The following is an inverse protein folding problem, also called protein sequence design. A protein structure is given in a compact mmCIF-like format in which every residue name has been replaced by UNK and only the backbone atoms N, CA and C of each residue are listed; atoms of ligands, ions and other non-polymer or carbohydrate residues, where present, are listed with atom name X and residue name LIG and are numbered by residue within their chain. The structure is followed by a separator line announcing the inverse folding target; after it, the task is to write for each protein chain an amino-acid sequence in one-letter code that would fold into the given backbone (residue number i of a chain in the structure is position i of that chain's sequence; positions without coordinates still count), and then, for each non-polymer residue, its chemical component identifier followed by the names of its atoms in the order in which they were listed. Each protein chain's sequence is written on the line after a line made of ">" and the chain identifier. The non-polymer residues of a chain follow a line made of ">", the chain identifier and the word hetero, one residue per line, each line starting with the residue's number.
data_IF_026014564798
#
_entry.id   IF_026014564798
#
_cell.length_a   1.000
_cell.length_b   1.000
_cell.length_c   1.000
_cell.angle_alpha   90.00
_cell.angle_beta   90.00
_cell.angle_gamma   90.00
#
_symmetry.space_group_name_H-M   'P 1'
#
loop_
_entity.id
_entity.type
_entity.pdbx_description
1 polymer ?
#
# COMPACT_ATOMS: atom_id res chain seq x y z
N UNK A 1 -17.68 1.08 1.08
CA UNK A 1 -16.87 0.75 -0.20
C UNK A 1 -17.84 0.31 -1.54
N UNK A 2 -17.56 0.81 -2.59
CA UNK A 2 -18.59 0.04 -3.83
C UNK A 2 -17.82 -1.27 -3.79
N UNK A 3 -18.58 -2.01 -4.62
CA UNK A 3 -18.38 -3.28 -5.27
C UNK A 3 -17.22 -2.97 -6.40
N UNK A 4 -16.66 -4.00 -6.83
CA UNK A 4 -15.84 -4.36 -8.11
C UNK A 4 -16.92 -4.43 -9.26
N UNK A 5 -18.00 -4.85 -9.34
CA UNK A 5 -19.21 -4.66 -10.36
C UNK A 5 -19.55 -3.01 -10.56
N UNK A 6 -19.73 -2.37 -9.35
CA UNK A 6 -20.08 -1.07 -9.58
C UNK A 6 -18.40 -0.27 -10.16
N UNK A 7 -17.83 -0.42 -9.46
CA UNK A 7 -16.24 0.57 -10.00
C UNK A 7 -15.93 0.37 -11.41
N UNK A 8 -15.94 -1.19 -12.39
CA UNK A 8 -16.14 -1.35 -13.97
C UNK A 8 -17.33 -1.02 -14.12
N UNK A 9 -18.74 -0.62 -13.96
CA UNK A 9 -19.99 -0.46 -14.91
C UNK A 9 -19.13 1.59 -14.75
N UNK A 10 -18.78 2.23 -14.12
CA UNK A 10 -18.65 3.65 -13.38
C UNK A 10 -17.26 4.02 -14.50
N UNK A 11 -16.67 2.62 -15.05
CA UNK A 11 -15.23 2.74 -15.79
C UNK A 11 -14.20 3.16 -14.41
N UNK A 12 -14.56 3.37 -13.04
CA UNK A 12 -13.40 3.46 -12.16
C UNK A 12 -12.65 2.78 -11.60
N UNK A 13 -11.77 2.38 -12.79
CA UNK A 13 -10.80 0.87 -12.21
C UNK A 13 -9.43 1.44 -11.99
N UNK A 14 -8.61 1.02 -11.58
CA UNK A 14 -6.99 0.91 -12.07
C UNK A 14 -6.54 0.20 -13.11
N UNK A 15 -6.06 1.16 -14.33
CA UNK A 15 -5.67 0.77 -15.62
C UNK A 15 -5.09 -0.41 -15.67
N UNK A 16 -3.94 -0.83 -14.84
CA UNK A 16 -3.06 -2.09 -14.92
C UNK A 16 -3.64 -2.92 -13.92
N UNK A 17 -4.82 -2.86 -13.04
CA UNK A 17 -5.37 -3.70 -12.25
C UNK A 17 -6.80 -3.47 -11.86
N UNK A 18 -7.38 -3.99 -12.92
CA UNK A 18 -8.91 -3.65 -12.98
C UNK A 18 -9.85 -4.20 -12.00
N UNK A 19 -8.86 -5.13 -11.23
CA UNK A 19 -9.90 -5.71 -9.77
C UNK A 19 -9.34 -5.31 -8.51
N UNK A 20 -8.63 -4.19 -8.29
CA UNK A 20 -8.05 -3.78 -7.21
C UNK A 20 -9.23 -2.86 -6.70
N UNK A 21 -9.88 -2.76 -5.39
CA UNK A 21 -10.92 -1.81 -4.78
C UNK A 21 -10.21 -0.82 -4.66
N UNK A 22 -8.90 -0.54 -4.18
CA UNK A 22 -8.26 0.95 -3.65
C UNK A 22 -6.29 0.17 -3.64
N UNK A 23 -5.49 1.83 -3.85
CA UNK A 23 -4.18 1.36 -3.45
C UNK A 23 -4.12 1.72 -1.92
N UNK A 24 -3.08 0.89 -1.41
CA UNK A 24 -2.59 1.65 -0.15
C UNK A 24 -1.07 1.69 0.43
N UNK A 25 -0.40 2.56 0.98
CA UNK A 25 0.66 2.58 1.05
C UNK A 25 0.79 3.87 2.39
N UNK A 26 2.34 3.49 3.15
CA UNK A 26 2.44 4.28 4.33
C UNK A 26 3.20 5.55 4.20
N UNK A 27 2.59 6.86 4.39
CA UNK A 27 3.47 7.75 4.08
C UNK A 27 3.98 8.21 5.60
N UNK A 28 5.37 9.01 5.46
CA UNK A 28 6.28 9.47 6.10
C UNK A 28 5.94 10.91 6.09
N UNK A 29 5.66 11.58 7.57
CA UNK A 29 5.43 12.62 7.72
C UNK A 29 6.59 13.43 8.17
N UNK A 30 7.72 13.48 8.10
CA UNK A 30 8.67 14.71 8.57
C UNK A 30 8.22 15.37 9.89
N UNK A 31 8.66 15.35 10.96
CA UNK A 31 7.97 16.14 12.40
C UNK A 31 9.51 17.41 12.87
N UNK A 32 9.15 18.25 13.47
CA UNK A 32 10.38 18.80 14.52
C UNK A 32 10.82 17.03 15.28
N UNK A 33 11.89 17.23 15.99
CA UNK A 33 12.51 16.38 17.39
C UNK A 33 11.60 16.56 18.21
N UNK A 34 10.93 15.30 18.72
CA UNK A 34 10.50 15.71 20.11
C UNK A 34 11.17 16.29 21.26
N UNK A 35 10.47 16.69 22.02
CA UNK A 35 11.32 17.06 23.46
C UNK A 35 11.26 15.75 24.39
N UNK A 36 11.91 15.22 25.61
CA UNK A 36 12.30 13.90 26.58
C UNK A 36 13.41 13.27 26.24
N UNK A 37 13.39 12.29 26.99
CA UNK A 37 14.81 11.26 26.76
C UNK A 37 15.34 11.05 25.71
N UNK A 38 16.44 10.43 25.37
CA UNK A 38 16.93 10.03 24.32
C UNK A 38 15.81 8.71 23.61
N UNK A 39 14.92 7.95 24.41
CA UNK A 39 14.70 6.57 24.23
C UNK A 39 13.18 7.20 23.61
N UNK A 40 12.46 7.49 24.03
CA UNK A 40 10.97 8.72 23.86
C UNK A 40 10.99 9.00 22.15
N UNK A 41 12.24 9.79 22.40
CA UNK A 41 13.13 10.47 20.90
C UNK A 41 12.77 9.69 20.02
N UNK A 42 13.51 8.50 19.88
CA UNK A 42 14.55 7.62 19.07
C UNK A 42 12.96 6.96 18.48
N UNK A 43 11.85 6.55 19.13
CA UNK A 43 10.60 6.31 18.69
C UNK A 43 10.10 6.68 17.61
N UNK A 44 10.40 8.16 17.60
CA UNK A 44 9.66 8.71 16.25
C UNK A 44 10.87 8.76 14.96
N UNK A 45 12.28 8.46 15.56
CA UNK A 45 12.94 8.40 14.57
C UNK A 45 13.19 7.26 13.40
N UNK A 46 13.03 8.01 11.94
CA UNK A 46 12.68 6.79 11.01
C UNK A 46 14.40 6.50 10.45
N UNK A 47 14.99 5.26 10.58
CA UNK A 47 16.07 5.09 10.12
C UNK A 47 16.38 4.56 8.42
N UNK A 48 15.00 4.99 7.83
CA UNK A 48 15.10 5.07 6.54
C UNK A 48 15.44 6.51 5.89
N UNK A 49 14.53 7.50 6.36
CA UNK A 49 14.56 9.12 5.80
C UNK A 49 15.88 9.77 6.93
N UNK A 50 16.15 9.19 8.06
CA UNK A 50 17.35 9.78 8.59
C UNK A 50 16.37 11.16 9.32
N UNK A 51 15.12 11.23 9.68
CA UNK A 51 14.50 12.22 10.22
C UNK A 51 13.01 11.65 11.17
N UNK A 52 13.12 12.99 12.07
CA UNK A 52 12.21 12.64 13.11
C UNK A 52 10.45 12.67 12.31
N UNK A 53 9.85 11.69 12.90
CA UNK A 53 8.38 12.14 11.96
C UNK A 53 6.83 10.67 12.76
N UNK A 54 5.92 11.21 11.65
CA UNK A 54 4.77 10.14 11.69
C UNK A 54 4.90 9.22 10.81
N UNK A 55 3.72 8.13 10.68
CA UNK A 55 3.65 7.89 9.31
C UNK A 55 2.34 7.47 9.71
N UNK A 56 1.69 7.56 8.15
CA UNK A 56 -0.05 7.17 8.26
C UNK A 56 -0.16 6.50 6.99
N UNK A 57 -0.98 5.08 7.37
CA UNK A 57 -1.45 4.50 6.42
C UNK A 57 -2.59 5.02 5.77
N UNK A 58 -2.51 4.92 4.41
CA UNK A 58 -3.65 5.65 3.58
C UNK A 58 -4.02 5.15 2.40
N UNK A 59 -5.57 4.28 2.22
CA UNK A 59 -5.53 3.80 1.10
C UNK A 59 -6.80 4.91 0.30
N UNK A 60 -6.51 4.90 -1.13
CA UNK A 60 -6.97 5.67 -1.98
C UNK A 60 -7.47 4.82 -3.53
N UNK A 61 -8.60 5.94 -3.79
CA UNK A 61 -9.79 4.64 -5.00
C UNK A 61 -8.45 4.88 -6.46
N UNK A 62 -8.72 4.45 -7.19
CA UNK A 62 -8.74 4.41 -8.84
C UNK A 62 -8.71 6.04 -9.27
N UNK A 63 -9.53 6.48 -8.74
CA UNK A 63 -10.03 8.04 -8.84
C UNK A 63 -9.03 9.07 -8.26
N UNK A 64 -8.25 8.72 -7.19
CA UNK A 64 -7.75 9.46 -6.39
C UNK A 64 -8.35 9.95 -5.05
N UNK A 65 -9.09 9.30 -4.90
CA UNK A 65 -10.02 9.78 -3.64
C UNK A 65 -9.73 9.08 -2.16
N UNK A 66 -9.32 9.70 -1.37
CA UNK A 66 -9.67 9.25 -0.14
C UNK A 66 -10.45 8.38 0.30
N UNK A 67 -10.02 6.62 0.67
CA UNK A 67 -11.01 6.07 1.39
C UNK A 67 -10.58 5.42 2.25
N UNK A 68 -9.83 5.77 3.04
CA UNK A 68 -9.65 4.86 4.56
C UNK A 68 -8.11 5.84 4.92
N UNK A 69 -8.36 6.12 6.20
CA UNK A 69 -6.60 6.31 6.87
C UNK A 69 -6.62 5.56 8.10
N UNK A 70 -5.17 4.93 8.29
CA UNK A 70 -5.13 4.55 9.67
C UNK A 70 -4.33 5.69 10.91
N UNK A 71 -4.59 5.22 11.98
CA UNK A 71 -4.51 6.15 13.40
C UNK A 71 -2.44 6.22 12.53
N UNK A 72 -1.80 7.08 13.55
CA UNK A 72 -0.64 8.07 13.15
C UNK A 72 0.09 7.33 13.88
N UNK A 73 1.00 6.51 13.23
CA UNK A 73 2.56 5.64 13.97
C UNK A 73 3.91 6.61 14.00
N UNK A 74 4.61 6.38 14.92
CA UNK A 74 6.05 6.87 15.21
C UNK A 74 6.51 6.26 13.58
N UNK A 75 7.90 7.30 13.24
CA UNK A 75 8.40 7.18 12.77
C UNK A 75 9.35 6.07 12.61
N UNK A 76 9.98 5.15 13.55
CA UNK A 76 10.37 4.23 13.76
C UNK A 76 9.91 2.83 13.36
N UNK A 77 8.68 2.89 13.27
CA UNK A 77 7.85 1.49 12.71
C UNK A 77 8.07 1.29 11.79
N UNK A 78 7.81 -0.14 11.12
CA UNK A 78 8.28 -0.90 10.14
C UNK A 78 6.70 -0.43 9.13
N UNK A 79 6.88 -0.56 7.98
CA UNK A 79 5.37 -0.02 7.29
C UNK A 79 4.40 -1.17 7.46
N UNK A 80 5.14 -2.55 7.46
CA UNK A 80 4.54 -3.96 7.61
C UNK A 80 4.01 -4.40 8.47
N UNK A 81 4.46 -3.90 9.47
CA UNK A 81 3.83 -3.63 11.13
C UNK A 81 2.77 -3.11 10.93
N UNK A 82 2.25 -1.57 10.56
CA UNK A 82 1.16 -1.30 10.37
C UNK A 82 0.30 -1.81 9.44
N UNK A 83 0.52 -2.13 8.14
CA UNK A 83 0.44 -3.13 7.70
C UNK A 83 -1.10 -4.19 8.41
N UNK A 84 0.05 -4.98 9.26
CA UNK A 84 -0.49 -5.99 10.01
C UNK A 84 -1.29 -5.05 11.05
N UNK A 85 -1.15 -4.34 11.69
CA UNK A 85 -1.98 -4.17 12.60
C UNK A 85 -3.77 -3.68 12.26
N UNK A 86 -3.52 -3.08 10.64
CA UNK A 86 -5.12 -2.86 10.32
C UNK A 86 -5.46 -4.36 9.21
N UNK A 87 -5.10 -5.79 9.76
CA UNK A 87 -5.18 -6.47 8.70
C UNK A 87 -6.68 -6.93 8.64
N UNK A 88 -7.48 -7.01 9.45
CA UNK A 88 -8.65 -7.51 9.85
C UNK A 88 -9.77 -5.97 9.13
N UNK A 89 -9.19 -5.13 8.76
CA UNK A 89 -9.92 -3.61 8.22
C UNK A 89 -9.64 -4.40 6.88
N UNK A 90 -8.77 -4.21 6.46
CA UNK A 90 -8.15 -4.93 4.79
C UNK A 90 -8.86 -6.19 4.24
N UNK A 91 -9.06 -7.33 4.95
CA UNK A 91 -9.79 -8.45 5.29
C UNK A 91 -11.64 -8.36 4.86
N UNK A 92 -12.06 -7.34 5.53
CA UNK A 92 -13.23 -7.18 5.37
C UNK A 92 -13.53 -6.42 4.28
N UNK A 93 -12.95 -5.14 3.82
CA UNK A 93 -12.91 -4.47 2.84
C UNK A 93 -12.75 -5.24 1.06
N UNK A 94 -11.60 -6.20 1.38
CA UNK A 94 -11.40 -7.28 0.52
C UNK A 94 -11.90 -8.25 0.36
N UNK A 95 -12.69 -8.64 0.55
CA UNK A 95 -14.37 -9.58 1.04
C UNK A 95 -14.67 -9.77 -0.57
N UNK A 96 -14.82 -10.41 -1.14
CA UNK A 96 -15.69 -10.96 -3.10
C UNK A 96 -16.51 -10.97 -2.40
N UNK A 97 -17.53 -10.71 -3.51
CA UNK A 97 -19.08 -11.09 -3.89
C UNK A 97 -18.74 -12.33 -4.12
N UNK A 98 -19.94 -13.92 -4.31
CA UNK A 98 -19.58 -14.81 -5.15
C UNK A 98 -19.21 -14.55 -6.65
N UNK A 99 -19.83 -13.27 -7.43
CA UNK A 99 -20.01 -13.03 -8.59
C UNK A 99 -18.10 -12.55 -8.54
N UNK A 100 -17.74 -11.58 -7.96
CA UNK A 100 -16.14 -11.66 -8.07
C UNK A 100 -15.48 -12.97 -7.72
N UNK A 101 -16.01 -14.06 -7.05
CA UNK A 101 -15.19 -15.14 -6.47
C UNK A 101 -14.08 -15.89 -7.64
N UNK A 102 -14.72 -15.71 -8.90
CA UNK A 102 -14.06 -16.62 -10.27
C UNK A 102 -13.12 -15.54 -10.43
N UNK A 103 -12.88 -14.33 -10.20
CA UNK A 103 -11.81 -13.73 -11.50
C UNK A 103 -10.13 -13.89 -10.35
N UNK A 104 -9.36 -14.29 -11.41
CA UNK A 104 -8.25 -14.20 -10.67
C UNK A 104 -7.71 -12.86 -10.59
N UNK A 105 -6.87 -12.88 -9.46
CA UNK A 105 -6.06 -11.52 -8.57
C UNK A 105 -4.43 -11.61 -8.91
N UNK A 106 -4.44 -11.50 -10.31
CA UNK A 106 -2.97 -11.09 -10.73
C UNK A 106 -2.00 -9.62 -9.95
N UNK A 107 -2.64 -10.15 -8.60
CA UNK A 107 -2.20 -9.49 -7.61
C UNK A 107 -0.42 -9.84 -7.33
N UNK A 108 0.06 -9.76 -6.33
CA UNK A 108 1.48 -9.99 -5.47
C UNK A 108 1.20 -9.52 -4.40
N UNK A 109 1.97 -8.84 -3.34
CA UNK A 109 1.94 -8.93 -2.26
C UNK A 109 2.78 -7.34 -1.56
N UNK A 110 2.78 -7.31 -0.23
CA UNK A 110 4.22 -6.94 0.28
C UNK A 110 4.88 -8.47 1.08
N UNK A 111 6.37 -8.39 0.77
CA UNK A 111 7.04 -9.65 0.87
C UNK A 111 7.06 -10.07 2.26
N UNK A 112 5.86 -11.00 2.25
CA UNK A 112 5.33 -11.16 3.74
C UNK A 112 4.24 -11.03 4.34
N UNK A 113 3.03 -10.69 3.55
CA UNK A 113 2.07 -10.90 3.90
C UNK A 113 0.69 -11.70 3.27
N UNK A 114 1.80 -12.34 2.85
CA UNK A 114 1.08 -13.34 1.63
C UNK A 114 0.67 -14.41 2.38
N UNK A 115 0.40 -14.83 3.74
CA UNK A 115 0.02 -16.08 4.33
C UNK A 115 -1.81 -15.57 4.85
N UNK A 116 -1.76 -13.46 4.69
CA UNK A 116 -2.69 -13.28 5.80
C UNK A 116 -3.89 -12.33 4.40
N UNK A 117 -2.93 -11.45 3.78
CA UNK A 117 -3.86 -11.17 2.75
C UNK A 117 -3.46 -10.79 1.30
N UNK A 118 -4.39 -11.13 0.58
CA UNK A 118 -3.60 -10.65 -1.04
C UNK A 118 -3.16 -9.30 -1.16
N UNK A 119 -1.92 -8.84 -1.38
CA UNK A 119 -1.74 -6.95 -2.03
C UNK A 119 -0.78 -7.35 -2.84
N UNK A 120 0.31 -6.34 -3.40
CA UNK A 120 1.01 -6.00 -4.46
C UNK A 120 2.30 -5.57 -4.55
N UNK A 121 3.28 -6.28 -4.98
CA UNK A 121 4.86 -6.67 -4.48
C UNK A 121 5.44 -5.84 -5.78
N UNK A 122 6.60 -5.39 -5.19
CA UNK A 122 7.20 -4.40 -6.78
C UNK A 122 8.58 -5.76 -6.33
N UNK A 123 8.72 -5.99 -8.06
CA UNK A 123 9.66 -7.01 -8.34
C UNK A 123 11.16 -6.18 -7.87
N UNK A 124 11.93 -6.34 -7.09
CA UNK A 124 13.18 -6.13 -7.26
C UNK A 124 14.20 -5.54 -8.01
N UNK A 125 14.57 -4.40 -8.52
CA UNK A 125 15.36 -4.59 -9.66
C UNK A 125 16.81 -5.28 -9.22
N UNK A 126 17.36 -6.04 -9.78
CA UNK A 126 18.68 -6.59 -9.73
C UNK A 126 19.83 -5.69 -10.03
N UNK A 127 20.71 -6.21 -8.90
CA UNK A 127 22.02 -5.39 -9.01
C UNK A 127 22.48 -5.36 -10.43
N UNK A 128 22.94 -4.55 -10.69
CA UNK A 128 24.09 -4.50 -12.27
C UNK A 128 22.83 -4.77 -13.36
N UNK A 129 21.80 -4.94 -13.31
CA UNK A 129 20.95 -5.46 -14.61
C UNK A 129 20.78 -4.19 -15.17
N UNK A 130 21.78 -4.13 -16.88
CA UNK A 130 21.15 -2.77 -18.26
C UNK A 130 19.81 -3.01 -17.90
N UNK A 131 19.23 -1.88 -18.26
CA UNK A 131 17.79 -1.85 -18.97
C UNK A 131 17.73 -1.87 -20.13
N UNK A 132 17.33 -3.04 -20.49
CA UNK A 132 17.32 -3.08 -22.75
C UNK A 132 15.49 -2.53 -22.76
N UNK A 133 15.40 -1.33 -22.65
CA UNK A 133 14.47 -0.82 -23.67
C UNK A 133 14.85 -1.16 -24.95
N UNK A 134 13.81 -1.95 -25.54
CA UNK A 134 13.52 -2.23 -26.78
C UNK A 134 11.96 -1.78 -27.05
N UNK A 135 12.12 -0.35 -27.51
CA UNK A 135 10.96 0.43 -28.21
C UNK A 135 10.41 -1.17 -29.31
N UNK A 136 9.28 -1.27 -29.83
CA UNK A 136 8.92 -1.64 -30.67
C UNK A 136 7.56 -0.71 -30.89
N UNK A 137 7.61 0.43 -31.62
CA UNK A 137 7.24 0.98 -32.46
C UNK A 137 7.29 0.12 -33.67
N UNK A 138 5.95 -0.19 -34.49
CA UNK A 138 6.03 0.33 -35.55
C UNK A 138 4.29 0.38 -36.15
N UNK A 139 4.15 0.94 -36.94
CA UNK A 139 2.75 0.85 -37.05
C UNK A 139 1.83 0.33 -38.01
#
# INVERSE_FOLDING_TARGET
>A
MPTMEALREHGTTFRNYPYAKYATDVKFQPSHRPSGRFGEQKHYFSGKHKLYGLKIEASVSAQGLLVDMGPHEPGSVADLTMFRKRLDVHVTNLKKTPTEATVNDNDKGYYGLTESVRAIHPKKRPLFGAIKYTMAFND
#
